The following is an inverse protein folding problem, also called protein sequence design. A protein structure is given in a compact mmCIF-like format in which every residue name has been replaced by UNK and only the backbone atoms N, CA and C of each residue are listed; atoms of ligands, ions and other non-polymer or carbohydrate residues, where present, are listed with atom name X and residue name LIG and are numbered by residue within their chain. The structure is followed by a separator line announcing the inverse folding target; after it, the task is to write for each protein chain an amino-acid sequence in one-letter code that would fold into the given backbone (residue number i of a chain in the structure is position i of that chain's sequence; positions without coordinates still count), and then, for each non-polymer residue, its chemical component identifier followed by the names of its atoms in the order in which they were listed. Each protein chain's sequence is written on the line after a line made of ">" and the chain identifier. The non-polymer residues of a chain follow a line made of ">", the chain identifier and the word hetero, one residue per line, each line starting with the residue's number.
data_IF_470178857081
#
_entry.id   IF_470178857081
#
_cell.length_a   1.000
_cell.length_b   1.000
_cell.length_c   1.000
_cell.angle_alpha   90.00
_cell.angle_beta   90.00
_cell.angle_gamma   90.00
#
_symmetry.space_group_name_H-M   'P 1'
#
loop_
_entity.id
_entity.type
_entity.pdbx_description
1 polymer ?
#
# COMPACT_ATOMS: atom_id res chain seq x y z
N UNK A 1 6.61 -35.88 -6.65
CA UNK A 1 6.33 -35.00 -7.86
C UNK A 1 5.89 -33.75 -7.52
N UNK A 2 5.51 -32.53 -6.83
CA UNK A 2 5.07 -31.40 -6.62
C UNK A 2 4.63 -30.63 -7.31
N UNK A 3 3.90 -30.64 -8.61
CA UNK A 3 3.43 -29.62 -9.30
C UNK A 3 3.34 -28.30 -8.79
N UNK A 4 4.21 -26.94 -8.42
CA UNK A 4 4.19 -26.00 -8.26
C UNK A 4 3.20 -25.50 -9.08
N UNK A 5 1.65 -25.25 -8.65
CA UNK A 5 0.80 -24.28 -9.38
C UNK A 5 1.72 -22.78 -9.91
N UNK A 6 1.96 -22.55 -10.82
CA UNK A 6 2.34 -20.96 -11.28
C UNK A 6 0.87 -20.51 -10.71
N UNK A 7 1.00 -19.66 -9.77
CA UNK A 7 -0.36 -18.78 -9.45
C UNK A 7 -0.04 -17.47 -10.48
N UNK A 8 -0.68 -17.66 -11.41
CA UNK A 8 -0.84 -16.72 -12.26
C UNK A 8 -1.78 -15.28 -12.02
N UNK A 9 -0.76 -13.97 -11.56
CA UNK A 9 -1.04 -12.96 -11.43
C UNK A 9 -2.39 -12.66 -12.38
N UNK A 10 -3.29 -13.17 -12.45
CA UNK A 10 -4.21 -12.59 -13.46
C UNK A 10 -5.54 -12.17 -12.87
N UNK A 11 -5.97 -11.38 -13.78
CA UNK A 11 -7.58 -11.35 -13.42
C UNK A 11 -8.71 -11.84 -14.15
N UNK A 12 -9.72 -11.97 -13.65
CA UNK A 12 -10.75 -12.46 -14.60
C UNK A 12 -10.99 -11.97 -15.76
N UNK A 13 -11.75 -11.51 -16.16
CA UNK A 13 -12.25 -10.41 -17.35
C UNK A 13 -13.44 -9.60 -16.66
N UNK A 14 -13.90 -10.22 -15.66
CA UNK A 14 -15.33 -9.86 -14.73
C UNK A 14 -14.79 -8.82 -13.75
N UNK A 15 -13.82 -9.73 -13.14
CA UNK A 15 -12.75 -8.58 -11.60
C UNK A 15 -11.92 -7.80 -12.17
N UNK A 16 -11.46 -7.61 -13.66
CA UNK A 16 -10.71 -6.53 -14.53
C UNK A 16 -11.84 -5.46 -14.40
N UNK A 17 -13.48 -5.79 -14.88
CA UNK A 17 -14.06 -4.91 -15.58
C UNK A 17 -14.22 -4.52 -14.33
N UNK A 18 -15.08 -5.33 -12.84
CA UNK A 18 -14.97 -4.66 -11.67
C UNK A 18 -14.07 -3.43 -10.66
N UNK A 19 -12.93 -3.73 -10.98
CA UNK A 19 -11.86 -3.15 -10.29
C UNK A 19 -11.88 -1.57 -11.42
N UNK A 20 -11.63 -1.70 -12.46
CA UNK A 20 -11.54 -0.62 -13.54
C UNK A 20 -13.11 0.36 -13.56
N UNK A 21 -13.99 0.16 -12.69
CA UNK A 21 -15.07 0.92 -12.29
C UNK A 21 -15.07 1.25 -11.17
N UNK A 22 -14.65 0.48 -10.35
CA UNK A 22 -13.88 1.62 -8.62
C UNK A 22 -12.71 2.46 -8.70
N UNK A 23 -12.10 2.35 -9.34
CA UNK A 23 -10.97 2.94 -9.85
C UNK A 23 -11.15 4.71 -10.11
N UNK A 24 -12.42 4.03 -11.42
CA UNK A 24 -12.60 5.23 -11.97
C UNK A 24 -13.56 5.87 -11.62
N UNK A 25 -14.32 5.47 -10.32
CA UNK A 25 -15.56 5.99 -9.69
C UNK A 25 -14.61 6.57 -8.46
N UNK A 26 -13.62 6.05 -8.12
CA UNK A 26 -12.77 7.00 -6.72
C UNK A 26 -12.17 7.99 -7.33
N UNK A 27 -11.69 7.89 -8.58
CA UNK A 27 -11.15 8.75 -9.35
C UNK A 27 -11.33 10.09 -9.83
N UNK A 28 -13.12 9.88 -10.31
CA UNK A 28 -13.95 10.93 -10.70
C UNK A 28 -14.33 11.68 -8.96
N UNK A 29 -14.48 10.59 -7.78
CA UNK A 29 -14.68 11.28 -6.72
C UNK A 29 -13.73 12.38 -5.84
N UNK A 30 -12.25 12.00 -6.32
CA UNK A 30 -11.27 12.55 -5.56
C UNK A 30 -10.55 13.42 -6.33
N UNK A 31 -10.99 14.38 -7.40
CA UNK A 31 -10.62 15.35 -7.78
C UNK A 31 -8.68 16.07 -7.90
N UNK A 32 -9.14 16.26 -6.46
CA UNK A 32 -8.28 17.26 -6.03
C UNK A 32 -6.80 16.16 -5.27
N UNK A 33 -7.31 15.00 -5.53
CA UNK A 33 -5.84 14.46 -5.92
C UNK A 33 -5.08 14.39 -6.75
N UNK A 34 -5.22 14.50 -7.85
CA UNK A 34 -5.11 14.18 -9.24
C UNK A 34 -4.91 15.43 -10.39
N UNK A 35 -5.03 16.25 -9.94
CA UNK A 35 -5.62 17.90 -10.47
C UNK A 35 -4.66 17.98 -12.57
N UNK A 36 -5.61 17.84 -13.18
CA UNK A 36 -4.82 17.76 -14.56
C UNK A 36 -5.03 16.37 -15.38
N UNK A 37 -4.77 15.78 -14.28
CA UNK A 37 -4.86 14.32 -14.88
C UNK A 37 -5.85 13.62 -15.45
N UNK A 38 -6.10 12.39 -16.90
CA UNK A 38 -7.31 12.46 -17.79
C UNK A 38 -7.61 10.84 -16.76
N UNK A 39 -8.91 10.46 -16.82
CA UNK A 39 -9.03 8.96 -16.82
C UNK A 39 -8.63 7.94 -17.68
N UNK A 40 -8.58 8.47 -19.44
CA UNK A 40 -8.46 7.78 -20.38
C UNK A 40 -7.75 7.49 -20.59
N UNK A 41 -6.52 7.76 -19.65
CA UNK A 41 -5.24 7.99 -20.19
C UNK A 41 -4.26 6.98 -19.05
N UNK A 42 -5.44 7.26 -17.75
CA UNK A 42 -4.57 6.33 -17.01
C UNK A 42 -5.21 4.46 -17.23
N UNK A 43 -6.61 4.76 -17.67
CA UNK A 43 -6.97 3.31 -18.11
C UNK A 43 -6.58 2.48 -19.01
N UNK A 44 -5.72 3.31 -20.26
CA UNK A 44 -5.01 3.03 -21.34
C UNK A 44 -3.60 2.09 -20.78
N UNK A 45 -3.40 2.55 -19.51
CA UNK A 45 -1.92 2.13 -19.37
C UNK A 45 -2.59 0.96 -18.22
N UNK A 46 -3.19 0.89 -17.62
CA UNK A 46 -3.84 -0.29 -16.75
C UNK A 46 -3.98 -1.49 -17.63
N UNK A 47 -5.01 -1.23 -18.63
CA UNK A 47 -5.14 -2.03 -19.71
C UNK A 47 -4.01 -2.91 -20.08
N UNK A 48 -3.05 -2.28 -20.60
CA UNK A 48 -1.27 -2.99 -21.09
C UNK A 48 -1.40 -3.75 -19.91
N UNK A 49 -1.19 -3.38 -18.91
CA UNK A 49 -0.60 -4.10 -18.07
C UNK A 49 -1.75 -5.01 -16.84
N UNK A 50 -1.41 -6.39 -17.15
CA UNK A 50 -2.40 -7.30 -16.08
C UNK A 50 -1.78 -7.52 -14.67
N UNK A 51 -0.46 -7.66 -14.76
CA UNK A 51 0.40 -7.72 -13.47
C UNK A 51 0.34 -6.47 -12.29
N UNK A 52 -0.03 -5.09 -12.64
CA UNK A 52 -0.45 -3.58 -12.45
C UNK A 52 -1.85 -3.72 -11.92
N UNK A 53 -2.67 -4.31 -13.18
CA UNK A 53 -4.08 -4.52 -12.50
C UNK A 53 -4.45 -5.48 -11.43
N UNK A 54 -3.45 -6.61 -11.10
CA UNK A 54 -3.54 -7.80 -9.82
C UNK A 54 -3.38 -7.01 -9.24
N UNK A 55 -1.93 -5.81 -9.21
CA UNK A 55 -1.90 -5.46 -7.59
C UNK A 55 -2.33 -4.39 -7.13
N UNK A 56 -3.18 -3.75 -8.25
CA UNK A 56 -4.47 -2.70 -7.40
C UNK A 56 -5.12 -3.46 -7.09
N UNK A 57 -5.96 -4.16 -7.33
CA UNK A 57 -6.87 -5.87 -6.90
C UNK A 57 -6.54 -6.32 -5.87
N UNK A 58 -5.34 -6.39 -5.64
CA UNK A 58 -5.08 -6.64 -3.85
C UNK A 58 -4.49 -5.52 -3.17
N UNK A 59 -4.70 -4.58 -3.66
CA UNK A 59 -5.04 -2.80 -2.37
C UNK A 59 -6.33 -3.03 -2.76
N UNK A 60 -6.60 -2.96 -3.03
CA UNK A 60 -8.62 -3.07 -3.33
C UNK A 60 -9.22 -4.33 -2.12
N UNK A 61 -8.84 -5.21 -2.43
CA UNK A 61 -9.14 -6.45 -1.70
C UNK A 61 -8.68 -6.47 -0.70
N UNK A 62 -7.45 -6.17 0.01
CA UNK A 62 -7.25 -5.46 1.67
C UNK A 62 -7.85 -4.51 2.13
N UNK A 63 -8.29 -3.73 1.40
CA UNK A 63 -8.84 -2.06 1.75
C UNK A 63 -7.81 -1.11 1.54
N UNK A 64 -7.69 -1.06 0.86
CA UNK A 64 -6.58 0.05 0.62
C UNK A 64 -6.98 1.14 0.12
N UNK A 65 -8.28 0.61 -0.82
CA UNK A 65 -8.99 1.77 -1.91
C UNK A 65 -7.66 2.63 -2.41
N UNK A 66 -7.16 1.97 -3.35
CA UNK A 66 -6.14 2.69 -4.37
C UNK A 66 -6.64 4.10 -4.91
N UNK A 67 -5.64 4.69 -5.06
CA UNK A 67 -6.40 6.24 -5.64
C UNK A 67 -4.85 6.78 -6.78
N UNK A 68 -5.22 7.30 -7.82
CA UNK A 68 -4.05 8.03 -8.57
C UNK A 68 -3.82 9.32 -7.65
N UNK A 69 -2.66 9.17 -7.18
CA UNK A 69 -1.93 10.73 -6.64
C UNK A 69 -0.56 11.66 -6.98
N UNK A 70 -0.55 10.87 -8.44
CA UNK A 70 0.55 11.90 -9.14
C UNK A 70 0.65 11.01 -10.91
N UNK A 71 1.79 11.63 -11.37
CA UNK A 71 2.02 11.18 -12.64
C UNK A 71 3.68 11.84 -13.02
N UNK A 72 4.72 11.07 -12.65
CA UNK A 72 5.81 11.27 -12.73
C UNK A 72 5.94 11.49 -14.80
N UNK A 73 6.52 12.92 -14.45
CA UNK A 73 6.48 13.16 -15.98
C UNK A 73 7.98 12.58 -16.84
N UNK A 74 8.96 12.50 -15.96
CA UNK A 74 10.10 11.44 -17.01
C UNK A 74 9.63 10.25 -17.41
N UNK A 75 9.34 9.56 -16.47
CA UNK A 75 8.92 8.04 -16.53
C UNK A 75 7.48 7.51 -17.12
N UNK A 76 6.42 8.66 -17.09
CA UNK A 76 5.53 8.53 -18.07
C UNK A 76 4.24 7.55 -17.26
N UNK A 77 5.23 7.31 -15.84
CA UNK A 77 4.14 6.66 -15.03
C UNK A 77 3.00 7.35 -14.03
N UNK A 78 1.82 6.69 -14.05
CA UNK A 78 0.77 6.87 -12.81
C UNK A 78 0.90 6.28 -11.92
N UNK A 79 1.37 7.46 -10.52
CA UNK A 79 1.63 7.05 -8.60
C UNK A 79 -0.14 6.49 -8.37
N UNK A 80 -0.43 5.43 -8.28
CA UNK A 80 -0.67 4.54 -7.01
C UNK A 80 -0.88 4.64 -5.26
N UNK A 81 -1.21 5.23 -4.55
CA UNK A 81 -1.40 5.08 -3.07
C UNK A 81 -2.50 4.20 -2.72
N UNK A 82 -2.46 3.59 -1.21
CA UNK A 82 -3.54 3.43 -0.63
C UNK A 82 -4.12 4.93 -0.14
N UNK A 83 -5.37 4.90 -0.35
CA UNK A 83 -6.37 5.88 0.09
C UNK A 83 -7.28 5.64 1.40
N UNK A 84 -7.62 4.95 1.43
CA UNK A 84 -8.48 4.37 3.15
C UNK A 84 -8.23 5.28 3.93
N UNK A 85 -9.15 5.73 4.70
CA UNK A 85 -9.34 6.78 5.80
C UNK A 85 -8.26 5.95 6.79
N UNK A 86 -8.35 5.04 7.22
CA UNK A 86 -7.66 4.30 8.34
C UNK A 86 -6.83 3.21 7.77
N UNK A 87 -5.63 2.54 8.31
CA UNK A 87 -4.78 1.47 7.77
C UNK A 87 -5.89 0.47 6.85
N UNK A 88 -5.51 -0.17 5.94
CA UNK A 88 -5.66 -1.26 5.52
C UNK A 88 -6.43 -2.00 6.10
N UNK A 89 -7.51 -2.80 6.54
CA UNK A 89 -8.02 -3.41 7.53
C UNK A 89 -7.39 -5.24 7.08
N UNK A 90 -7.67 -5.33 5.71
CA UNK A 90 -6.97 -6.83 5.31
C UNK A 90 -5.29 -7.20 5.39
N UNK A 91 -4.45 -5.45 5.86
CA UNK A 91 -3.48 -6.05 6.23
C UNK A 91 -3.07 -5.49 7.55
N UNK A 92 -3.79 -5.62 8.86
CA UNK A 92 -3.20 -5.04 10.38
C UNK A 92 -2.77 -6.50 10.98
N UNK A 93 -1.97 -6.16 12.09
CA UNK A 93 -1.84 -7.15 12.86
C UNK A 93 -0.54 -7.78 12.69
N UNK A 94 0.33 -7.02 11.65
CA UNK A 94 1.60 -7.56 10.76
C UNK A 94 2.63 -7.00 11.72
N UNK A 95 4.34 -7.78 11.92
CA UNK A 95 5.21 -6.93 12.31
C UNK A 95 6.07 -6.67 11.02
N UNK A 96 6.90 -6.31 10.88
CA UNK A 96 7.23 -5.29 10.29
C UNK A 96 8.34 -6.28 8.53
N UNK A 97 8.90 -7.07 8.67
CA UNK A 97 9.44 -7.49 8.02
C UNK A 97 9.45 -9.03 8.22
N UNK A 98 10.25 -10.39 7.20
CA UNK A 98 10.15 -11.57 7.34
C UNK A 98 11.38 -11.93 8.43
N UNK A 99 12.65 -10.89 8.73
CA UNK A 99 12.86 -11.05 9.68
C UNK A 99 12.76 -11.54 10.96
N UNK A 100 12.58 -9.97 11.09
CA UNK A 100 11.22 -9.54 12.93
C UNK A 100 10.52 -10.22 12.69
N UNK A 101 9.69 -11.51 11.54
CA UNK A 101 8.15 -12.56 12.26
C UNK A 101 9.38 -13.90 12.41
N UNK A 102 10.64 -14.18 11.88
CA UNK A 102 10.94 -15.48 12.15
C UNK A 102 11.95 -14.90 13.46
N UNK A 103 12.49 -14.04 14.13
CA UNK A 103 12.80 -13.86 15.95
C UNK A 103 11.92 -13.83 16.64
N UNK A 104 10.89 -13.54 16.12
CA UNK A 104 9.59 -13.86 17.49
C UNK A 104 9.43 -15.55 17.69
N UNK A 105 9.88 -15.51 19.02
CA UNK A 105 9.69 -17.50 19.57
C UNK A 105 7.82 -17.63 19.72
N UNK A 106 7.16 -16.38 20.14
CA UNK A 106 5.80 -16.60 20.98
C UNK A 106 5.09 -15.59 20.06
N UNK A 107 3.66 -15.96 20.19
CA UNK A 107 2.36 -15.15 19.39
C UNK A 107 3.15 -14.35 18.35
N UNK A 108 3.36 -15.08 17.16
CA UNK A 108 3.69 -14.54 15.64
C UNK A 108 2.68 -14.40 14.91
N UNK A 109 2.47 -12.98 14.68
CA UNK A 109 1.50 -12.82 13.37
C UNK A 109 2.10 -13.51 12.20
N UNK A 110 0.86 -13.57 11.63
CA UNK A 110 0.65 -14.39 10.68
C UNK A 110 1.65 -14.09 9.48
N UNK A 111 1.25 -12.10 9.08
CA UNK A 111 2.76 -12.31 8.45
C UNK A 111 3.56 -11.20 8.39
N UNK A 112 4.24 -10.53 7.96
CA UNK A 112 4.99 -9.21 8.00
C UNK A 112 4.62 -8.48 6.59
N UNK A 113 4.44 -6.57 7.31
CA UNK A 113 4.22 -5.78 6.19
C UNK A 113 4.78 -6.04 4.83
N UNK A 114 6.04 -6.14 5.20
CA UNK A 114 7.37 -5.99 3.65
C UNK A 114 6.87 -7.27 2.87
N UNK A 115 6.26 -8.70 3.42
CA UNK A 115 6.29 -9.79 2.68
C UNK A 115 4.88 -10.05 1.88
N UNK A 116 4.07 -9.22 2.74
CA UNK A 116 2.86 -8.86 2.53
C UNK A 116 2.88 -7.94 1.13
N UNK A 117 3.53 -6.76 0.95
CA UNK A 117 3.64 -6.13 0.39
C UNK A 117 4.54 -6.26 -1.43
N UNK A 118 5.22 -7.36 -0.95
CA UNK A 118 5.85 -8.05 -1.89
C UNK A 118 4.95 -8.86 -2.64
N UNK A 119 4.26 -10.10 -2.08
CA UNK A 119 3.34 -10.63 -2.24
C UNK A 119 2.05 -10.24 -3.47
N UNK A 120 2.20 -8.62 -3.10
CA UNK A 120 0.95 -7.31 -3.81
C UNK A 120 1.27 -7.08 -4.87
N UNK A 121 2.90 -7.43 -5.00
CA UNK A 121 3.81 -6.54 -6.00
C UNK A 121 3.10 -4.78 -5.82
N UNK A 122 4.04 -4.46 -4.67
CA UNK A 122 3.35 -3.07 -4.29
C UNK A 122 4.55 -2.67 -3.38
N UNK A 123 4.89 -1.62 -3.32
CA UNK A 123 6.27 -1.14 -1.93
C UNK A 123 5.27 -0.56 -1.06
N UNK A 124 5.50 -0.38 -0.18
CA UNK A 124 5.14 0.36 1.53
C UNK A 124 5.89 1.86 0.97
N UNK A 125 4.86 2.78 1.09
CA UNK A 125 5.10 4.35 1.18
C UNK A 125 6.54 4.48 2.32
N UNK A 126 7.15 5.51 1.05
CA UNK A 126 8.32 5.88 2.58
C UNK A 126 7.66 6.82 3.44
N UNK A 127 8.51 7.45 4.41
CA UNK A 127 7.84 8.53 5.21
C UNK A 127 7.78 9.55 4.27
N UNK A 128 8.43 10.45 3.41
CA UNK A 128 8.14 11.23 2.42
C UNK A 128 6.74 11.54 2.13
N UNK A 129 6.54 9.87 1.00
CA UNK A 129 5.57 9.47 0.34
C UNK A 129 3.84 9.73 1.13
N UNK A 130 4.44 9.27 2.47
CA UNK A 130 3.40 9.22 3.56
C UNK A 130 2.62 10.48 4.02
N UNK A 131 3.70 11.58 4.34
CA UNK A 131 3.57 13.24 4.26
C UNK A 131 2.98 13.53 3.09
N UNK A 132 3.27 13.36 1.67
CA UNK A 132 2.73 13.60 0.89
C UNK A 132 1.05 13.04 0.44
N UNK A 133 0.98 11.83 0.96
CA UNK A 133 -0.03 11.55 1.21
C UNK A 133 -1.22 12.39 1.97
N UNK A 134 -0.79 12.67 3.31
CA UNK A 134 -1.22 13.38 4.15
C UNK A 134 -1.92 15.02 4.03
N UNK A 135 -0.85 15.58 2.52
CA UNK A 135 -1.43 16.93 2.04
C UNK A 135 -2.69 16.44 1.03
N UNK A 136 -3.42 15.10 0.90
CA UNK A 136 -4.60 15.04 0.22
C UNK A 136 -5.91 14.53 0.77
N UNK A 137 -5.62 14.56 2.18
CA UNK A 137 -6.61 14.38 3.15
C UNK A 137 -6.24 13.79 4.61
N UNK A 138 -7.40 13.40 5.40
CA UNK A 138 -6.91 13.23 6.60
C UNK A 138 -6.60 11.51 6.57
N UNK A 139 -5.45 10.83 6.85
CA UNK A 139 -5.16 9.37 6.80
C UNK A 139 -5.02 8.81 8.18
N UNK A 140 -5.29 7.70 8.69
CA UNK A 140 -4.50 7.54 9.76
C UNK A 140 -5.11 8.27 11.02
N UNK A 141 -6.27 8.45 11.42
CA UNK A 141 -6.74 9.06 12.86
C UNK A 141 -6.61 8.28 13.96
N UNK A 142 -7.09 7.46 13.64
CA UNK A 142 -7.14 6.03 14.18
C UNK A 142 -6.23 4.96 14.24
N UNK A 143 -5.35 4.78 13.66
CA UNK A 143 -5.03 3.97 13.39
C UNK A 143 -3.19 4.20 12.82
N UNK A 144 -2.43 3.30 12.60
CA UNK A 144 -0.96 3.64 11.85
C UNK A 144 -0.62 2.80 10.81
N UNK A 145 0.76 3.36 10.22
CA UNK A 145 1.19 2.84 9.02
C UNK A 145 2.42 2.24 9.29
N UNK A 146 3.20 1.15 9.05
CA UNK A 146 4.43 1.03 8.81
C UNK A 146 5.45 1.50 7.48
N UNK A 147 5.78 2.46 7.63
CA UNK A 147 6.57 2.71 6.59
C UNK A 147 7.91 2.21 5.89
N UNK A 148 8.64 2.35 4.52
CA UNK A 148 9.94 1.77 4.55
C UNK A 148 10.45 3.14 5.37
N UNK A 149 11.82 1.98 6.30
CA UNK A 149 12.71 1.70 7.10
C UNK A 149 14.13 1.65 6.90
N UNK A 150 14.35 3.30 6.64
CA UNK A 150 16.02 3.27 6.48
C UNK A 150 16.99 2.10 7.19
N UNK A 151 17.98 1.53 6.35
CA UNK A 151 18.37 0.46 6.44
C UNK A 151 19.53 -0.02 7.97
N UNK A 152 20.08 1.76 8.33
CA UNK A 152 20.25 2.38 9.62
C UNK A 152 20.23 1.98 10.86
N UNK A 153 17.90 2.20 10.62
CA UNK A 153 17.74 1.95 11.79
C UNK A 153 16.74 0.13 12.04
N UNK A 154 16.77 0.30 10.68
CA UNK A 154 16.37 -1.15 10.59
C UNK A 154 17.59 -2.60 10.97
N UNK A 155 18.80 -2.38 10.75
CA UNK A 155 19.82 -3.12 11.45
C UNK A 155 20.62 -3.06 12.86
N UNK A 156 19.55 -1.83 13.34
CA UNK A 156 19.76 -2.34 14.72
C UNK A 156 18.50 -2.56 15.58
N UNK A 157 17.52 -3.25 14.49
CA UNK A 157 16.18 -3.56 14.85
C UNK A 157 15.34 -2.87 15.11
N UNK A 158 14.98 -2.03 14.79
CA UNK A 158 14.19 -0.68 14.73
C UNK A 158 13.54 -0.89 13.14
N UNK A 159 12.14 -0.19 13.47
CA UNK A 159 11.30 -0.10 12.22
C UNK A 159 10.66 0.82 12.48
N UNK A 160 10.31 2.10 11.28
CA UNK A 160 9.17 3.14 11.20
C UNK A 160 7.72 2.96 11.30
N UNK A 161 7.04 3.89 11.95
CA UNK A 161 5.37 3.69 11.74
C UNK A 161 5.22 5.56 11.77
N UNK A 162 4.09 5.68 11.17
CA UNK A 162 3.46 6.92 11.39
C UNK A 162 2.00 6.67 10.97
N UNK A 163 1.74 8.22 12.20
CA UNK A 163 -0.07 8.82 11.90
C UNK A 163 -0.27 9.91 12.09
N UNK A 164 -1.70 9.99 12.26
CA UNK A 164 -1.72 11.36 12.03
C UNK A 164 -2.76 11.62 13.54
N UNK A 165 -2.53 12.18 14.47
CA UNK A 165 -2.97 12.91 15.86
C UNK A 165 -3.24 14.47 15.44
N UNK A 166 -4.28 15.22 16.19
CA UNK A 166 -3.86 16.54 16.46
C UNK A 166 -3.70 17.68 15.65
N UNK A 167 -4.40 16.69 14.24
CA UNK A 167 -4.01 18.05 12.63
C UNK A 167 -2.63 17.38 12.88
N UNK A 168 -1.63 16.74 13.62
CA UNK A 168 -0.12 16.93 12.50
C UNK A 168 0.10 15.19 12.62
N UNK A 169 1.18 15.41 12.08
CA UNK A 169 1.68 14.25 11.13
C UNK A 169 2.84 13.38 11.86
N UNK A 170 2.93 12.36 12.92
CA UNK A 170 3.93 12.34 13.07
C UNK A 170 4.67 10.58 12.88
N UNK A 171 6.04 10.79 13.42
CA UNK A 171 6.84 9.44 12.84
C UNK A 171 6.95 8.83 14.10
N UNK A 172 6.94 7.48 14.50
CA UNK A 172 7.35 7.37 15.98
C UNK A 172 8.13 5.84 15.16
N UNK A 173 8.87 4.98 16.19
CA UNK A 173 9.84 3.89 16.14
C UNK A 173 8.71 2.74 17.11
N UNK A 174 9.51 1.75 16.71
CA UNK A 174 9.10 0.03 17.48
C UNK A 174 10.66 -0.91 16.88
N UNK A 175 10.63 -2.05 17.94
CA UNK A 175 11.23 -3.13 17.86
C UNK A 175 10.32 -3.26 16.19
N UNK A 176 11.31 -3.79 15.34
CA UNK A 176 10.22 -4.56 13.99
C UNK A 176 10.01 -5.62 13.99
N UNK A 177 9.78 -6.64 15.43
CA UNK A 177 8.82 -7.26 16.03
C UNK A 177 7.77 -7.20 16.29
N UNK A 178 7.77 -6.46 16.62
CA UNK A 178 6.22 -5.19 17.14
C UNK A 178 5.25 -5.73 16.27
N UNK A 179 3.93 -5.58 16.95
CA UNK A 179 2.78 -5.55 15.70
C UNK A 179 1.50 -4.92 17.07
N UNK A 180 0.55 -4.38 16.51
CA UNK A 180 -0.80 -4.00 16.59
C UNK A 180 -1.57 -4.11 15.87
N UNK A 181 -3.10 -4.73 16.60
CA UNK A 181 -4.44 -4.19 15.83
C UNK A 181 -4.64 -3.62 15.11
N UNK A 182 -4.20 -2.44 15.21
CA UNK A 182 -4.37 -0.82 14.40
C UNK A 182 -3.48 -0.55 13.75
N UNK A 183 -2.42 -1.51 13.43
CA UNK A 183 -1.05 -1.22 12.46
C UNK A 183 -1.16 -2.29 11.23
N UNK A 184 -1.15 -1.30 10.20
CA UNK A 184 -0.90 -2.13 8.81
C UNK A 184 -0.13 -1.16 8.30
N UNK A 185 0.29 -1.29 6.57
CA UNK A 185 1.18 -0.41 5.75
C UNK A 185 0.17 -0.16 4.52
N UNK A 186 0.61 1.18 4.23
CA UNK A 186 -0.04 1.73 2.87
C UNK A 186 0.58 1.52 1.79
N UNK A 187 0.44 1.16 0.52
CA UNK A 187 1.13 0.93 -0.43
C UNK A 187 1.34 1.61 -1.39
N UNK A 188 2.31 1.60 -2.29
CA UNK A 188 2.73 2.68 -3.15
C UNK A 188 2.49 1.64 -4.73
N UNK A 189 2.11 1.93 -5.74
CA UNK A 189 2.18 1.32 -6.91
C UNK A 189 2.35 2.34 -8.42
N UNK A 190 3.79 2.16 -8.75
CA UNK A 190 3.52 2.94 -10.36
C UNK A 190 3.21 1.69 -11.58
N UNK A 191 2.54 2.50 -12.53
CA UNK A 191 1.75 1.87 -13.71
C UNK A 191 2.19 2.55 -14.88
#
# INVERSE_FOLDING_TARGET
>A
MNKTKSNTKKLSSEQREELLRALKARFEKNINRHKGLEWAKIQTKLEANAEKLWSLNEMERTGGEPDVVGHDKKTGEYIFYDCSAESPKGRRSVCYDGDALRSRKEHKPQNSAMDLAADMGVEILTEEQYRELQKLGEFDTKTSSWVKTPSEIRNLGGALFCDRRYDQVFVYHNGAESYYAARAFRGSLRV
#
